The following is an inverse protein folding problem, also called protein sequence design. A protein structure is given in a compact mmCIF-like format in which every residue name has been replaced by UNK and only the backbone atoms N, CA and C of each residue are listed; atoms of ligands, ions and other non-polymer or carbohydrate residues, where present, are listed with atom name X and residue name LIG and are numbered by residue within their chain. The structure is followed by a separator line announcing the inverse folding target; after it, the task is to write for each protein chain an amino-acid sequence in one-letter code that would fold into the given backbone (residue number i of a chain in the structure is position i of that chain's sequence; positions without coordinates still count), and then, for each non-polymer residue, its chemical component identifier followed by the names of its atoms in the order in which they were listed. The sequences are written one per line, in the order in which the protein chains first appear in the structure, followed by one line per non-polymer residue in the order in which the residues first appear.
data_IF_929331865095
#
_entry.id   IF_929331865095
#
_cell.length_a   1.000
_cell.length_b   1.000
_cell.length_c   1.000
_cell.angle_alpha   90.00
_cell.angle_beta   90.00
_cell.angle_gamma   90.00
#
_symmetry.space_group_name_H-M   'P 1'
#
loop_
_entity.id
_entity.type
_entity.pdbx_description
1 polymer ?
#
# COMPACT_ATOMS: atom_id res chain seq x y z
N UNK A 1 -1.03 10.37 27.27
CA UNK A 1 0.06 11.16 26.59
C UNK A 1 0.17 11.09 25.41
N UNK A 2 -0.18 12.17 24.50
CA UNK A 2 -0.30 12.78 23.41
C UNK A 2 0.95 13.16 22.51
N UNK A 3 1.23 11.80 21.84
CA UNK A 3 2.14 11.90 21.33
C UNK A 3 2.15 13.07 19.88
N UNK A 4 3.11 14.41 19.97
CA UNK A 4 2.98 15.14 19.19
C UNK A 4 2.94 14.48 17.79
N UNK A 5 2.46 15.02 16.42
CA UNK A 5 2.68 14.44 15.37
C UNK A 5 3.67 14.42 15.15
N UNK A 6 4.84 13.15 14.19
CA UNK A 6 6.05 13.47 13.97
C UNK A 6 5.93 14.54 12.69
N UNK A 7 7.15 14.70 12.74
CA UNK A 7 7.12 16.13 10.98
C UNK A 7 7.21 15.11 10.18
N UNK A 8 6.34 15.66 8.85
CA UNK A 8 6.71 15.14 7.68
C UNK A 8 8.26 14.24 7.36
N UNK A 9 9.06 14.83 7.75
CA UNK A 9 10.19 14.35 7.62
C UNK A 9 10.02 12.74 8.24
N UNK A 10 9.87 12.84 9.23
CA UNK A 10 10.05 11.53 10.23
C UNK A 10 9.16 10.67 10.24
N UNK A 11 7.43 10.78 9.65
CA UNK A 11 6.75 10.30 8.40
C UNK A 11 7.31 9.53 7.34
N UNK A 12 7.98 10.37 6.64
CA UNK A 12 8.71 9.56 5.59
C UNK A 12 9.61 8.63 5.55
N UNK A 13 10.29 8.97 6.70
CA UNK A 13 11.71 8.08 7.67
C UNK A 13 10.74 6.44 7.99
N UNK A 14 9.82 6.65 8.48
CA UNK A 14 8.59 5.58 8.69
C UNK A 14 8.23 4.32 7.84
N UNK A 15 7.85 5.24 7.05
CA UNK A 15 7.10 4.80 5.63
C UNK A 15 8.43 4.21 5.24
N UNK A 16 9.71 4.94 4.84
CA UNK A 16 10.44 4.15 4.10
C UNK A 16 11.35 2.96 5.04
N UNK A 17 11.15 3.51 5.96
CA UNK A 17 11.93 1.87 6.90
C UNK A 17 10.65 0.51 6.35
N UNK A 18 9.42 0.77 7.06
CA UNK A 18 8.12 -0.16 6.96
C UNK A 18 8.39 -0.77 5.14
N UNK A 19 8.70 -0.14 4.18
CA UNK A 19 8.53 -0.71 3.25
C UNK A 19 10.11 -1.68 2.77
N UNK A 20 10.85 -1.05 3.46
CA UNK A 20 11.91 -1.53 3.64
C UNK A 20 11.94 -3.14 4.18
N UNK A 21 11.33 -3.20 5.29
CA UNK A 21 11.11 -4.09 6.23
C UNK A 21 10.37 -5.34 5.07
N UNK A 22 9.40 -4.67 4.54
CA UNK A 22 8.27 -5.70 3.82
C UNK A 22 9.01 -6.06 2.74
N UNK A 23 9.84 -5.23 1.95
CA UNK A 23 10.82 -5.56 1.09
C UNK A 23 11.47 -7.04 1.52
N UNK A 24 11.85 -6.70 2.63
CA UNK A 24 13.35 -7.71 2.61
C UNK A 24 12.25 -9.35 3.56
N UNK A 25 11.43 -8.94 3.92
CA UNK A 25 10.08 -9.76 4.34
C UNK A 25 9.69 -10.93 3.23
N UNK A 26 9.22 -9.93 1.86
CA UNK A 26 8.88 -10.49 0.38
C UNK A 26 10.25 -11.58 0.18
N UNK A 27 11.30 -11.33 0.27
CA UNK A 27 12.43 -11.42 -0.26
C UNK A 27 12.56 -12.95 0.57
N UNK A 28 12.72 -13.23 1.90
CA UNK A 28 13.08 -14.31 2.67
C UNK A 28 11.50 -15.28 2.27
N UNK A 29 10.60 -14.91 2.03
CA UNK A 29 9.63 -15.77 1.81
C UNK A 29 9.94 -16.92 0.80
N UNK A 30 9.85 -18.46 1.15
CA UNK A 30 9.83 -19.27 0.96
C UNK A 30 9.45 -19.74 -0.73
N UNK A 31 10.31 -20.10 -1.37
CA UNK A 31 10.15 -20.55 -2.66
C UNK A 31 8.96 -21.23 -3.29
N UNK A 32 8.84 -22.23 -2.34
CA UNK A 32 7.56 -23.22 -2.53
C UNK A 32 6.33 -22.52 -2.19
N UNK A 33 6.18 -21.62 -1.50
CA UNK A 33 4.57 -20.84 -1.20
C UNK A 33 4.06 -20.46 -3.16
N UNK A 34 3.03 -21.01 -3.26
CA UNK A 34 2.23 -20.82 -4.24
C UNK A 34 2.18 -19.41 -4.43
N UNK A 35 2.75 -18.95 -5.87
CA UNK A 35 2.75 -18.23 -6.55
C UNK A 35 1.39 -17.99 -7.07
N UNK A 36 0.50 -17.11 -6.93
CA UNK A 36 -0.85 -16.69 -7.01
C UNK A 36 -0.44 -16.04 -8.31
N UNK A 37 -1.54 -16.23 -8.57
CA UNK A 37 -1.65 -15.80 -10.29
C UNK A 37 -1.85 -13.81 -10.54
N UNK A 38 -1.64 -13.43 -11.40
CA UNK A 38 -1.95 -12.29 -11.91
C UNK A 38 -3.51 -12.23 -12.04
N UNK A 39 -4.53 -12.31 -11.46
CA UNK A 39 -5.79 -12.43 -11.51
C UNK A 39 -6.19 -12.16 -9.70
N UNK A 40 -7.04 -11.38 -10.06
CA UNK A 40 -7.18 -10.52 -8.43
C UNK A 40 -7.42 -9.03 -8.30
N UNK A 41 -8.18 -8.60 -7.31
CA UNK A 41 -8.20 -7.42 -6.56
C UNK A 41 -6.42 -6.64 -6.25
N UNK A 42 -5.98 -7.27 -5.85
CA UNK A 42 -4.37 -6.56 -5.66
C UNK A 42 -3.85 -6.38 -6.71
N UNK A 43 -3.91 -6.90 -8.13
CA UNK A 43 -3.26 -6.81 -9.19
C UNK A 43 -4.41 -5.74 -9.80
N UNK A 44 -5.46 -5.82 -10.07
CA UNK A 44 -6.62 -5.26 -10.78
C UNK A 44 -6.63 -3.30 -10.22
N UNK A 45 -6.02 -3.52 -9.30
CA UNK A 45 -6.46 -1.48 -8.32
C UNK A 45 -5.25 -1.29 -7.76
N UNK A 46 -4.08 -2.05 -7.64
CA UNK A 46 -2.65 -1.43 -7.74
C UNK A 46 -1.59 -2.35 -8.79
N UNK A 47 -1.85 -2.64 -9.64
CA UNK A 47 -0.58 -2.14 -11.19
C UNK A 47 -0.96 -1.25 -11.69
N UNK A 48 -2.03 -0.09 -11.40
CA UNK A 48 -2.17 1.32 -12.18
C UNK A 48 -1.42 2.26 -10.85
N UNK A 49 -0.32 2.79 -11.68
CA UNK A 49 0.12 4.08 -11.06
C UNK A 49 -0.03 5.74 -11.29
N UNK A 50 -1.33 5.28 -11.58
CA UNK A 50 -2.11 7.09 -12.33
C UNK A 50 -2.78 7.53 -11.26
N UNK A 51 -1.97 9.04 -11.49
CA UNK A 51 -2.48 9.82 -10.59
C UNK A 51 -3.65 10.94 -10.81
N UNK A 52 -5.05 10.49 -10.24
CA UNK A 52 -5.96 11.62 -10.70
C UNK A 52 -5.29 13.46 -10.64
N UNK A 53 -5.30 13.65 -11.50
CA UNK A 53 -5.04 15.15 -12.27
C UNK A 53 -5.69 15.88 -11.03
N UNK A 54 -7.01 16.34 -10.82
CA UNK A 54 -7.93 16.76 -9.90
C UNK A 54 -7.99 16.39 -8.60
N UNK A 55 -8.19 15.22 -7.71
CA UNK A 55 -7.89 14.82 -6.72
C UNK A 55 -6.75 14.40 -5.81
N UNK A 56 -5.44 14.44 -7.13
CA UNK A 56 -4.06 14.08 -6.69
C UNK A 56 -3.81 12.70 -6.14
N UNK A 57 -2.25 12.82 -5.39
CA UNK A 57 -1.84 11.46 -5.25
C UNK A 57 -2.19 10.54 -4.35
N UNK A 58 -2.88 11.55 -2.77
CA UNK A 58 -3.48 10.72 -1.70
C UNK A 58 -4.43 10.47 -2.10
N UNK A 59 -5.35 10.70 -2.80
CA UNK A 59 -6.89 10.34 -2.98
C UNK A 59 -6.86 8.99 -4.31
N UNK A 60 -5.66 9.31 -5.37
CA UNK A 60 -5.49 8.40 -5.96
C UNK A 60 -4.74 6.70 -5.32
N UNK A 61 -4.61 6.71 -4.46
CA UNK A 61 -3.31 5.98 -3.66
C UNK A 61 -4.72 5.44 -2.61
N UNK A 62 -5.33 6.01 -1.98
CA UNK A 62 -6.63 5.82 -0.78
C UNK A 62 -7.69 4.74 -1.68
N UNK A 63 -8.02 5.86 -3.01
CA UNK A 63 -9.15 4.78 -3.66
C UNK A 63 -8.72 3.56 -4.36
N UNK A 64 -7.09 3.35 -4.65
CA UNK A 64 -7.38 2.21 -5.60
C UNK A 64 -6.48 1.06 -4.20
N UNK A 65 -6.20 1.46 -2.90
CA UNK A 65 -6.09 0.77 -1.71
C UNK A 65 -7.43 0.06 -1.26
N UNK A 66 -8.35 0.89 -1.06
CA UNK A 66 -9.92 0.23 -0.63
C UNK A 66 -10.70 -0.35 -1.50
N UNK A 67 -10.38 -0.15 -2.95
CA UNK A 67 -11.05 -0.97 -3.83
C UNK A 67 -10.26 -2.28 -3.72
N UNK A 68 -8.86 -2.48 -3.46
CA UNK A 68 -8.36 -3.71 -3.17
C UNK A 68 -8.59 -4.25 -2.23
N UNK A 69 -8.40 -3.55 -1.00
CA UNK A 69 -9.28 -4.48 0.45
C UNK A 69 -10.22 -4.59 1.07
N UNK A 70 -11.17 -3.48 0.87
CA UNK A 70 -12.39 -3.55 1.58
C UNK A 70 -13.18 -4.23 0.50
N UNK A 71 -12.93 -5.44 0.84
CA UNK A 71 -14.06 -6.17 -0.09
C UNK A 71 -14.70 -7.45 0.81
N UNK A 72 -15.67 -7.36 0.63
CA UNK A 72 -16.74 -7.99 1.34
C UNK A 72 -15.91 -9.30 1.82
N UNK A 73 -16.70 -9.91 3.09
CA UNK A 73 -16.18 -11.51 3.43
C UNK A 73 -16.44 -12.29 3.21
N UNK A 74 -17.14 -12.77 1.90
CA UNK A 74 -16.72 -14.17 0.64
C UNK A 74 -15.73 -13.55 -0.36
N UNK A 75 -15.22 -12.30 -0.66
CA UNK A 75 -14.13 -12.40 -1.08
C UNK A 75 -12.85 -11.95 -0.42
N UNK A 76 -12.86 -11.92 0.66
CA UNK A 76 -11.26 -12.00 1.48
C UNK A 76 -10.94 -13.03 1.33
N UNK A 77 -10.93 -14.03 1.16
CA UNK A 77 -10.31 -15.36 0.62
C UNK A 77 -9.34 -15.01 -0.61
N UNK A 78 -10.07 -14.08 -1.82
CA UNK A 78 -9.53 -13.93 -3.29
C UNK A 78 -8.03 -13.34 -2.33
N UNK A 79 -7.59 -12.10 -1.97
CA UNK A 79 -6.62 -11.36 -1.21
C UNK A 79 -5.39 -12.40 -0.89
N UNK A 80 -5.67 -13.63 -0.57
CA UNK A 80 -4.47 -14.33 0.06
C UNK A 80 -4.19 -15.39 -0.77
N UNK A 81 -4.67 -15.61 -2.13
CA UNK A 81 -4.46 -16.32 -3.07
C UNK A 81 -3.49 -15.86 -3.77
N UNK A 82 -2.98 -14.32 -4.03
CA UNK A 82 -1.82 -13.89 -4.51
C UNK A 82 -0.36 -14.16 -3.92
N UNK A 83 -0.09 -14.62 -2.40
CA UNK A 83 0.90 -15.15 -2.58
C UNK A 83 1.84 -14.10 -2.11
N UNK A 84 2.87 -14.24 -3.05
CA UNK A 84 4.32 -13.74 -2.80
C UNK A 84 4.25 -12.40 -3.43
N UNK A 85 3.58 -12.79 -4.93
CA UNK A 85 3.50 -11.99 -6.22
C UNK A 85 2.01 -10.39 -5.47
N UNK A 86 0.91 -10.64 -5.01
CA UNK A 86 0.11 -9.83 -4.60
C UNK A 86 1.46 -8.90 -3.75
N UNK A 87 2.12 -9.29 -2.23
CA UNK A 87 2.94 -8.98 -1.63
C UNK A 87 3.66 -7.92 -2.50
N UNK A 88 4.40 -8.55 -3.59
CA UNK A 88 4.99 -7.48 -4.26
C UNK A 88 4.10 -6.34 -4.98
N UNK A 89 2.96 -6.76 -5.62
CA UNK A 89 2.07 -5.51 -6.30
C UNK A 89 1.85 -4.44 -5.38
N UNK A 90 1.44 -5.16 -4.01
CA UNK A 90 1.23 -4.19 -3.12
C UNK A 90 2.56 -3.00 -2.28
N UNK A 91 3.37 -3.69 -2.47
CA UNK A 91 4.76 -3.18 -1.86
C UNK A 91 4.90 -2.26 -3.31
N UNK A 92 5.18 -2.74 -4.38
CA UNK A 92 5.41 -1.20 -5.31
C UNK A 92 4.61 -0.02 -5.43
N UNK A 93 3.26 -0.72 -5.33
CA UNK A 93 2.26 0.42 -5.66
C UNK A 93 2.82 1.74 -4.39
N UNK A 94 2.58 0.88 -3.25
CA UNK A 94 2.83 1.84 -2.02
C UNK A 94 4.24 2.65 -1.92
N UNK A 95 5.51 2.28 -2.51
CA UNK A 95 6.68 2.52 -3.02
C UNK A 95 6.40 4.13 -3.91
N UNK A 96 5.54 3.51 -4.87
CA UNK A 96 5.68 4.58 -5.66
C UNK A 96 5.14 5.53 -5.32
N UNK A 97 3.93 5.74 -4.77
CA UNK A 97 2.92 6.88 -4.01
C UNK A 97 3.70 7.59 -2.98
N UNK A 98 4.17 6.56 -2.19
CA UNK A 98 4.98 6.98 -0.71
C UNK A 98 6.29 8.28 -1.34
N UNK A 99 6.86 8.22 -2.78
CA UNK A 99 7.97 8.67 -3.61
C UNK A 99 7.20 10.42 -4.47
N UNK A 100 5.67 10.17 -4.21
CA UNK A 100 5.06 11.12 -5.27
C UNK A 100 5.32 12.84 -4.42
N UNK A 101 5.30 13.76 -4.54
CA UNK A 101 5.02 15.25 -4.56
C UNK A 101 3.29 15.21 -4.50
N UNK A 102 3.46 15.54 -3.02
CA UNK A 102 1.78 16.27 -2.70
C UNK A 102 1.22 15.00 -2.34
N UNK A 103 1.68 13.34 -2.21
CA UNK A 103 0.80 12.79 -1.36
C UNK A 103 0.99 13.22 0.07
N UNK A 104 1.52 14.06 0.50
CA UNK A 104 1.54 14.43 2.03
C UNK A 104 0.49 15.72 2.28
N UNK A 105 -0.08 15.79 1.02
CA UNK A 105 -1.07 17.40 1.07
C UNK A 105 -2.52 17.00 2.35
N UNK A 106 -2.81 16.03 2.57
CA UNK A 106 -4.02 15.50 3.24
C UNK A 106 -3.81 15.00 4.72
N UNK A 107 -1.90 15.45 5.41
CA UNK A 107 -1.75 15.18 6.70
C UNK A 107 -2.69 16.47 7.59
N UNK A 108 -4.02 16.94 7.09
CA UNK A 108 -5.30 17.57 8.38
C UNK A 108 -6.20 16.14 8.69
N UNK A 109 -6.21 15.20 7.88
CA UNK A 109 -6.90 14.34 8.50
C UNK A 109 -6.53 12.78 9.10
N UNK A 110 -6.31 13.13 10.33
CA UNK A 110 -5.81 12.38 11.41
C UNK A 110 -5.27 10.79 10.47
N UNK A 111 -4.06 10.93 10.44
CA UNK A 111 -3.64 9.03 10.71
C UNK A 111 -4.61 8.50 12.01
N UNK A 112 -5.13 7.53 11.43
CA UNK A 112 -5.98 6.44 12.34
C UNK A 112 -4.61 5.94 13.09
N UNK A 113 -4.62 6.70 14.42
CA UNK A 113 -4.14 6.26 15.61
C UNK A 113 -5.05 4.59 15.93
N UNK A 114 -4.39 3.83 15.70
CA UNK A 114 -4.65 2.32 16.25
C UNK A 114 -4.03 2.03 17.78
#
# INVERSE_FOLDING_TARGET
MNGSPGTITDARKHVSKMLGELRHAIATLLVSLPEGKKDGPLYMHLSDFSVDEEEGPYFSFNRAWELAFQRPKNEKPKLIVHGKYGLKVAHSFASHFANLNGIEAHNDLGLIVI
#
